data_IF_394237308022
#
_entry.id   IF_394237308022
#
_cell.length_a   1.000
_cell.length_b   1.000
_cell.length_c   1.000
_cell.angle_alpha   90.00
_cell.angle_beta   90.00
_cell.angle_gamma   90.00
#
_symmetry.space_group_name_H-M   'P 1'
#
loop_
_entity.id
_entity.type
_entity.pdbx_description
1 polymer ?
#
# COMPACT_ATOMS: atom_id res chain seq x y z
N UNK A 1 -1.65 29.72 -8.40
CA UNK A 1 -1.83 29.19 -7.20
C UNK A 1 -2.24 30.33 -6.10
N UNK A 2 -3.17 30.90 -6.04
CA UNK A 2 -3.18 32.13 -5.31
C UNK A 2 -4.06 31.47 -3.83
N UNK A 3 -3.61 32.28 -3.11
CA UNK A 3 -3.98 31.74 -1.42
C UNK A 3 -5.03 32.82 -1.11
N UNK A 4 -6.12 32.46 -0.59
CA UNK A 4 -7.05 32.89 -0.43
C UNK A 4 -7.31 34.19 0.76
N UNK A 5 -5.95 34.36 1.46
CA UNK A 5 -5.94 35.41 2.73
C UNK A 5 -4.75 36.54 1.53
N UNK A 6 -4.43 36.70 0.12
CA UNK A 6 -3.28 36.90 -0.29
C UNK A 6 -3.96 37.69 -1.70
N UNK A 7 -4.36 38.54 -1.66
CA UNK A 7 -5.10 39.22 -2.94
C UNK A 7 -4.22 40.11 -4.24
N UNK A 8 -2.89 39.44 -3.49
CA UNK A 8 -1.78 40.29 -4.96
C UNK A 8 -0.80 41.44 -3.96
N UNK A 9 -1.32 41.77 -3.24
CA UNK A 9 -0.25 42.96 -2.51
C UNK A 9 -0.44 42.92 -1.10
N UNK A 10 -1.21 42.17 -0.28
CA UNK A 10 -1.67 41.96 0.99
C UNK A 10 -1.93 41.23 1.89
N UNK A 11 -1.64 40.68 2.49
CA UNK A 11 -2.05 39.14 3.73
C UNK A 11 -3.23 39.82 4.39
N UNK A 12 -4.28 39.40 4.26
CA UNK A 12 -5.55 39.40 5.05
C UNK A 12 -5.41 38.81 6.46
N UNK A 13 -4.80 37.92 6.52
CA UNK A 13 -4.82 36.67 7.17
C UNK A 13 -3.93 36.87 8.94
N UNK A 14 -4.78 37.52 9.91
CA UNK A 14 -3.84 38.46 11.32
C UNK A 14 -2.72 38.08 11.39
N UNK A 15 -2.48 36.01 11.84
CA UNK A 15 -0.85 35.46 12.10
C UNK A 15 -0.06 35.73 11.15
N UNK A 16 -0.91 35.57 9.81
CA UNK A 16 0.49 35.54 8.33
C UNK A 16 0.78 36.95 8.27
N UNK A 17 -0.10 38.36 9.04
CA UNK A 17 0.81 39.34 9.11
C UNK A 17 2.03 39.56 10.01
N UNK A 18 1.25 39.27 11.03
CA UNK A 18 2.26 39.07 12.35
C UNK A 18 3.75 38.45 12.45
N UNK A 19 3.90 37.63 11.01
CA UNK A 19 4.87 36.75 11.12
C UNK A 19 5.26 37.25 10.08
N UNK A 20 4.97 38.13 9.03
CA UNK A 20 5.75 38.29 7.59
C UNK A 20 5.10 39.58 7.08
N UNK A 21 4.34 40.19 8.24
CA UNK A 21 4.01 41.78 7.96
C UNK A 21 3.23 41.67 6.60
N UNK A 22 2.26 42.74 6.47
CA UNK A 22 1.64 43.16 6.03
C UNK A 22 1.83 43.18 4.10
N UNK A 23 2.43 43.31 3.83
CA UNK A 23 3.19 42.51 2.64
C UNK A 23 4.16 41.93 2.32
N UNK A 24 3.74 40.35 2.59
CA UNK A 24 4.84 39.12 2.55
C UNK A 24 5.05 39.30 1.17
N UNK A 25 5.73 38.84 0.87
CA UNK A 25 6.04 38.36 -1.01
C UNK A 25 5.30 37.19 -1.15
N UNK A 26 5.51 36.95 -2.56
CA UNK A 26 4.33 35.86 -2.88
C UNK A 26 5.12 34.60 -2.56
N UNK A 27 6.45 34.13 -2.77
CA UNK A 27 7.25 33.08 -2.61
C UNK A 27 7.39 32.96 -1.13
N UNK A 28 7.11 33.92 0.21
CA UNK A 28 6.97 33.77 1.47
C UNK A 28 5.28 32.99 1.65
N UNK A 29 4.15 33.46 0.87
CA UNK A 29 3.14 32.84 1.13
C UNK A 29 3.04 31.89 0.56
N UNK A 30 3.89 31.41 -0.61
CA UNK A 30 3.79 29.85 -1.11
C UNK A 30 4.48 28.60 -0.59
N UNK A 31 5.80 29.42 0.29
CA UNK A 31 6.79 28.36 0.75
C UNK A 31 6.71 28.32 2.28
N UNK A 32 6.25 29.24 2.75
CA UNK A 32 6.93 29.02 4.19
C UNK A 32 5.10 30.08 5.18
N UNK A 33 4.11 30.24 4.28
CA UNK A 33 2.59 29.98 5.91
C UNK A 33 2.13 29.62 5.51
N UNK A 34 1.96 28.79 7.45
CA UNK A 34 1.32 27.53 7.55
C UNK A 34 -0.44 27.67 7.28
N UNK A 35 -0.70 29.25 7.01
CA UNK A 35 -2.24 29.25 7.04
C UNK A 35 -2.17 29.40 5.75
N UNK A 36 -1.53 28.83 4.19
CA UNK A 36 -1.90 29.17 3.37
C UNK A 36 -3.36 27.84 2.96
N UNK A 37 -4.30 28.72 2.78
CA UNK A 37 -5.47 27.92 2.06
C UNK A 37 -5.42 27.99 0.65
N UNK A 38 -5.20 27.17 -0.25
CA UNK A 38 -5.41 26.84 -1.12
C UNK A 38 -6.61 27.12 -2.07
N UNK A 39 -6.99 28.26 -2.67
CA UNK A 39 -8.11 28.34 -3.39
C UNK A 39 -7.95 27.39 -4.84
N UNK A 40 -7.04 26.44 -5.20
CA UNK A 40 -7.27 25.75 -6.60
C UNK A 40 -8.54 24.18 -6.25
N UNK A 41 -9.72 24.33 -6.65
CA UNK A 41 -10.42 23.39 -6.06
C UNK A 41 -9.39 22.56 -6.52
N UNK A 42 -9.55 21.64 -4.95
CA UNK A 42 -9.48 20.15 -5.08
C UNK A 42 -9.68 19.38 -6.08
N UNK A 43 -9.80 19.14 -7.62
CA UNK A 43 -9.91 18.07 -7.81
C UNK A 43 -9.31 17.12 -6.94
N UNK A 44 -10.55 16.58 -6.50
CA UNK A 44 -10.62 15.16 -5.45
C UNK A 44 -11.04 14.47 -6.62
N UNK A 45 -9.64 13.97 -6.91
CA UNK A 45 -9.87 12.99 -7.82
C UNK A 45 -10.16 11.94 -6.99
N UNK A 46 -11.50 11.62 -6.85
CA UNK A 46 -11.86 10.30 -6.75
C UNK A 46 -11.34 9.65 -6.66
N UNK A 47 -9.98 8.78 -6.41
CA UNK A 47 -9.90 7.89 -6.19
C UNK A 47 -10.72 6.95 -5.79
N UNK A 48 -11.44 6.22 -7.06
CA UNK A 48 -12.41 4.98 -6.99
C UNK A 48 -11.28 3.85 -6.49
N UNK A 49 -11.48 4.05 -5.18
CA UNK A 49 -10.76 2.73 -4.64
C UNK A 49 -11.32 1.56 -5.19
N UNK A 50 -10.72 0.59 -5.74
CA UNK A 50 -11.56 -0.42 -6.80
C UNK A 50 -11.92 -0.93 -5.21
N UNK A 51 -13.45 -1.58 -5.76
CA UNK A 51 -13.83 -1.97 -4.46
C UNK A 51 -13.38 -3.21 -3.63
N UNK A 52 -13.42 -3.19 -2.60
CA UNK A 52 -12.67 -4.47 -1.97
C UNK A 52 -12.79 -5.60 -2.40
N UNK A 53 -11.77 -6.96 -2.68
CA UNK A 53 -12.53 -7.68 -2.98
C UNK A 53 -13.33 -8.58 -2.57
N UNK A 54 -14.40 -8.96 -3.19
CA UNK A 54 -15.67 -9.79 -2.45
C UNK A 54 -15.07 -11.16 -1.37
N UNK A 55 -15.22 -10.85 -0.39
CA UNK A 55 -14.60 -12.50 0.48
C UNK A 55 -14.87 -13.87 -0.24
N UNK A 56 -13.89 -14.28 -0.99
CA UNK A 56 -13.45 -15.39 -1.48
C UNK A 56 -14.84 -16.76 -0.72
N UNK A 57 -15.44 -17.36 -1.10
CA UNK A 57 -15.59 -18.46 -0.70
C UNK A 57 -14.87 -19.22 -0.39
N UNK A 58 -14.90 -20.45 0.46
CA UNK A 58 -14.19 -21.62 0.84
C UNK A 58 -13.75 -22.41 -0.30
N UNK A 59 -14.83 -22.80 -0.89
CA UNK A 59 -14.31 -23.58 -2.67
C UNK A 59 -13.14 -22.71 -3.19
N UNK A 60 -14.06 -21.61 -3.33
CA UNK A 60 -12.71 -20.39 -4.03
C UNK A 60 -11.26 -20.40 -3.78
N UNK A 61 -11.42 -20.04 -2.71
CA UNK A 61 -9.89 -20.16 -1.85
C UNK A 61 -9.18 -21.71 -1.92
N UNK A 62 -9.83 -22.58 -1.70
CA UNK A 62 -9.59 -24.12 -1.81
C UNK A 62 -8.85 -24.24 -3.41
N UNK A 63 -9.64 -23.92 -4.49
CA UNK A 63 -9.49 -23.99 -6.07
C UNK A 63 -7.93 -22.96 -5.83
N UNK A 64 -8.49 -21.67 -5.32
CA UNK A 64 -7.19 -20.67 -5.92
C UNK A 64 -5.60 -21.36 -5.30
N UNK A 65 -5.62 -22.26 -4.31
CA UNK A 65 -4.55 -22.64 -3.19
C UNK A 65 -4.03 -23.77 -4.19
N UNK A 66 -5.19 -24.70 -4.57
CA UNK A 66 -4.88 -25.96 -5.42
C UNK A 66 -4.27 -25.50 -6.61
N UNK A 67 -4.58 -24.36 -7.60
CA UNK A 67 -3.78 -24.36 -8.46
C UNK A 67 -2.50 -23.51 -8.52
N UNK A 68 -2.19 -22.60 -7.29
CA UNK A 68 -0.90 -22.14 -7.02
C UNK A 68 0.28 -23.30 -6.93
N UNK A 69 -0.11 -24.36 -6.13
CA UNK A 69 0.63 -25.06 -5.93
C UNK A 69 1.23 -26.43 -6.63
N UNK A 70 -0.39 -26.64 -7.77
CA UNK A 70 -0.08 -26.95 -8.72
C UNK A 70 1.17 -26.50 -9.56
N UNK A 71 1.10 -25.29 -10.02
CA UNK A 71 2.37 -24.56 -10.65
C UNK A 71 3.27 -24.53 -10.69
N UNK A 72 3.16 -24.65 -8.90
CA UNK A 72 4.79 -24.96 -8.19
C UNK A 72 5.23 -26.34 -8.69
N UNK A 73 4.54 -27.22 -8.84
CA UNK A 73 4.93 -28.30 -9.55
C UNK A 73 5.41 -28.21 -11.13
N UNK A 74 4.72 -27.69 -11.67
CA UNK A 74 4.65 -28.22 -13.31
C UNK A 74 5.74 -26.78 -13.98
N UNK A 75 5.48 -25.74 -13.23
CA UNK A 75 6.02 -24.41 -13.70
C UNK A 75 7.45 -24.49 -12.45
N UNK A 76 7.84 -25.14 -11.80
CA UNK A 76 8.61 -24.96 -10.58
C UNK A 76 8.62 -23.87 -9.62
N UNK A 77 9.20 -23.75 -8.77
CA UNK A 77 9.36 -22.73 -7.78
C UNK A 77 9.72 -21.54 -8.31
N UNK A 78 8.88 -20.57 -7.39
CA UNK A 78 9.92 -19.02 -7.90
C UNK A 78 10.97 -18.91 -7.38
N UNK A 79 12.04 -18.59 -7.74
CA UNK A 79 13.30 -18.24 -7.43
C UNK A 79 13.97 -16.67 -7.71
N UNK A 80 15.27 -16.56 -6.98
CA UNK A 80 16.10 -15.15 -7.20
C UNK A 80 15.24 -13.54 -6.98
N UNK A 81 15.20 -12.97 -8.02
CA UNK A 81 14.73 -11.89 -7.95
C UNK A 81 13.37 -11.34 -8.00
N UNK A 82 12.15 -12.27 -8.31
CA UNK A 82 10.92 -12.90 -8.11
C UNK A 82 10.56 -12.77 -6.97
N UNK A 83 10.94 -13.80 -6.68
CA UNK A 83 10.70 -14.53 -5.00
C UNK A 83 10.99 -13.58 -4.14
N UNK A 84 12.65 -12.78 -4.08
CA UNK A 84 11.93 -11.64 -3.36
C UNK A 84 11.78 -10.56 -3.08
N UNK A 85 11.32 -10.01 -4.38
CA UNK A 85 10.50 -8.77 -4.67
C UNK A 85 8.57 -9.27 -4.00
N UNK A 86 8.26 -10.78 -3.35
CA UNK A 86 7.14 -10.79 -3.26
C UNK A 86 7.66 -10.82 -1.87
N UNK A 87 8.51 -11.74 -1.24
CA UNK A 87 8.82 -11.50 0.53
C UNK A 87 9.18 -10.05 1.06
N UNK A 88 9.91 -9.27 0.44
CA UNK A 88 10.25 -7.70 0.51
C UNK A 88 8.75 -7.03 0.78
N UNK A 89 7.71 -7.46 -0.10
CA UNK A 89 6.83 -6.68 -0.10
C UNK A 89 5.78 -7.02 1.29
N UNK A 90 6.10 -8.54 1.84
CA UNK A 90 5.50 -9.17 2.71
C UNK A 90 6.17 -8.63 4.11
N UNK A 91 7.84 -8.86 4.06
CA UNK A 91 8.26 -8.40 5.22
C UNK A 91 7.85 -6.95 5.84
N UNK A 92 6.85 -5.83 4.83
CA UNK A 92 6.74 -4.94 5.15
C UNK A 92 4.72 -4.65 5.54
N UNK A 93 4.64 -5.48 5.46
CA UNK A 93 3.15 -5.91 5.20
C UNK A 93 2.49 -5.49 6.82
N UNK A 94 1.29 -4.83 6.75
CA UNK A 94 0.61 -4.68 8.01
C UNK A 94 -0.48 -6.47 8.20
N UNK A 95 -0.42 -6.94 7.49
CA UNK A 95 -0.74 -8.00 7.06
C UNK A 95 -0.22 -9.33 7.46
N UNK A 96 0.90 -8.90 8.04
CA UNK A 96 2.05 -10.30 8.78
C UNK A 96 2.00 -10.39 9.94
N UNK A 97 1.88 -11.87 9.93
CA UNK A 97 1.90 -12.42 11.22
C UNK A 97 3.07 -13.32 11.59
N UNK A 98 3.87 -12.86 12.14
CA UNK A 98 5.37 -13.71 12.43
C UNK A 98 5.26 -14.29 13.98
N UNK A 99 3.95 -13.57 14.40
CA UNK A 99 4.30 -14.60 16.29
C UNK A 99 4.66 -16.08 16.52
N UNK A 100 4.45 -17.07 15.34
CA UNK A 100 4.84 -18.03 15.97
C UNK A 100 5.92 -18.59 14.51
N UNK A 101 6.02 -17.94 13.46
CA UNK A 101 7.14 -18.10 13.10
C UNK A 101 8.84 -18.62 13.41
N UNK A 102 9.49 -19.43 12.88
CA UNK A 102 10.44 -20.55 13.35
C UNK A 102 11.56 -19.62 12.16
N UNK A 103 12.44 -19.82 12.79
CA UNK A 103 14.16 -19.23 11.72
C UNK A 103 13.83 -19.67 10.77
N UNK A 104 13.98 -18.77 9.75
CA UNK A 104 14.18 -19.33 8.18
C UNK A 104 12.48 -18.59 7.55
N UNK A 105 11.52 -18.25 8.65
CA UNK A 105 9.89 -18.69 8.13
C UNK A 105 10.12 -16.82 8.51
N UNK A 106 9.35 -16.31 7.05
CA UNK A 106 8.49 -14.86 7.47
C UNK A 106 7.40 -14.88 8.53
N UNK A 107 6.36 -15.88 8.32
CA UNK A 107 5.35 -16.54 8.85
C UNK A 107 3.79 -16.32 8.38
N UNK A 108 2.84 -15.70 8.40
CA UNK A 108 1.81 -16.12 7.74
C UNK A 108 0.77 -14.90 7.72
N UNK A 109 -0.01 -14.82 6.96
CA UNK A 109 -0.77 -13.22 6.19
C UNK A 109 -2.09 -13.45 6.85
N UNK A 110 -2.62 -12.52 7.84
CA UNK A 110 -4.07 -12.56 7.97
C UNK A 110 -4.88 -12.03 7.33
N UNK A 111 -4.79 -11.49 6.14
CA UNK A 111 -5.78 -11.65 5.13
C UNK A 111 -5.96 -12.68 3.93
N UNK A 112 -5.31 -13.37 3.84
CA UNK A 112 -5.08 -14.53 3.09
C UNK A 112 -6.81 -16.00 3.54
N UNK A 113 -6.84 -15.41 4.43
CA UNK A 113 -7.38 -16.71 5.40
C UNK A 113 -6.92 -18.01 5.56
N UNK A 114 -5.60 -18.29 5.08
CA UNK A 114 -5.49 -19.42 4.98
C UNK A 114 -5.06 -19.80 6.98
N UNK A 115 -5.12 -21.04 7.19
CA UNK A 115 -5.19 -21.53 8.51
C UNK A 115 -4.01 -21.02 8.94
N UNK A 116 -3.70 -20.10 9.97
CA UNK A 116 -2.25 -19.82 10.14
C UNK A 116 -1.64 -20.79 11.69
N UNK A 117 -0.50 -21.34 10.92
CA UNK A 117 0.48 -22.12 11.46
C UNK A 117 0.47 -23.22 10.94
N UNK A 118 -0.36 -23.24 9.35
CA UNK A 118 -0.26 -24.43 8.55
C UNK A 118 1.30 -24.07 7.80
N UNK A 119 2.39 -24.94 7.80
CA UNK A 119 3.40 -25.00 7.02
C UNK A 119 3.38 -24.03 5.87
N UNK A 120 2.26 -25.44 5.08
CA UNK A 120 1.86 -25.01 3.85
C UNK A 120 1.54 -23.52 3.39
N UNK A 121 0.89 -22.61 4.35
CA UNK A 121 0.30 -21.58 4.13
C UNK A 121 1.19 -20.59 4.79
N UNK A 122 2.38 -20.72 4.93
CA UNK A 122 3.50 -19.77 5.43
C UNK A 122 3.58 -18.76 4.28
N UNK A 123 4.79 -17.91 4.31
CA UNK A 123 4.71 -16.67 3.52
C UNK A 123 5.98 -17.32 2.54
N UNK A 124 7.21 -17.68 3.04
CA UNK A 124 8.17 -18.04 2.15
C UNK A 124 7.81 -19.23 1.38
N UNK A 125 6.60 -19.75 1.73
CA UNK A 125 6.80 -21.47 1.29
C UNK A 125 5.73 -20.77 -0.16
N UNK A 126 4.24 -19.68 0.22
CA UNK A 126 3.36 -19.26 -0.33
C UNK A 126 3.88 -18.66 -1.45
N UNK A 127 5.25 -17.52 -1.39
CA UNK A 127 5.80 -16.76 -1.97
C UNK A 127 6.25 -17.51 -3.54
N UNK A 128 6.77 -18.71 -3.12
CA UNK A 128 7.58 -20.03 -3.96
C UNK A 128 6.64 -20.46 -5.44
N UNK A 129 4.97 -20.02 -4.81
CA UNK A 129 4.21 -20.30 -5.74
C UNK A 129 4.29 -19.57 -6.79
N UNK A 130 4.10 -19.78 -8.07
CA UNK A 130 4.18 -18.82 -8.99
C UNK A 130 2.48 -18.43 -9.69
N UNK A 131 1.74 -19.13 -9.68
CA UNK A 131 0.12 -18.67 -9.35
C UNK A 131 -0.26 -18.17 -8.02
N UNK A 132 0.17 -18.01 -6.97
CA UNK A 132 -0.44 -17.76 -5.39
C UNK A 132 -0.43 -16.29 -6.16
N UNK A 133 -1.43 -15.59 -5.42
CA UNK A 133 -1.95 -14.19 -5.46
C UNK A 133 -1.72 -13.60 -3.77
N UNK A 134 -1.76 -12.43 -3.92
CA UNK A 134 -1.43 -11.48 -2.71
C UNK A 134 -2.97 -11.13 -2.14
N UNK A 135 -3.84 -11.63 -1.51
CA UNK A 135 -5.41 -10.99 -1.05
C UNK A 135 -5.34 -9.73 -1.08
N UNK A 136 -4.14 -8.48 -0.76
CA UNK A 136 -4.16 -7.56 -0.83
C UNK A 136 -3.71 -6.60 -2.28
N UNK A 137 -3.21 -7.34 -3.36
CA UNK A 137 -3.11 -7.13 -4.76
C UNK A 137 -1.20 -6.80 -4.47
N UNK A 138 -1.09 -6.91 -3.77
CA UNK A 138 0.81 -6.43 -3.19
C UNK A 138 1.51 -6.96 -4.67
N UNK A 139 1.61 -8.66 -4.35
CA UNK A 139 2.65 -9.14 -5.28
C UNK A 139 2.10 -8.57 -6.81
N UNK A 140 3.71 -8.29 -7.71
CA UNK A 140 3.87 -7.99 -8.98
C UNK A 140 3.18 -9.21 -9.69
N UNK A 141 1.87 -8.76 -10.42
CA UNK A 141 1.76 -9.23 -11.74
C UNK A 141 2.78 -10.39 -12.04
N UNK A 142 2.73 -11.38 -12.41
CA UNK A 142 3.79 -11.79 -13.59
C UNK A 142 2.94 -11.61 -15.02
N UNK A 143 4.25 -10.76 -15.38
CA UNK A 143 4.31 -10.65 -16.74
C UNK A 143 4.41 -12.20 -17.59
#
# INVERSE_FOLDING_TARGET
MRCEYHNGQECSHEQGRKLYGPRPSEGICKKLCPHRVSTEPAIVQLVVKPPAPSPKTLVQKAMSWAKAEISRVVEGPLQGDALEARLSLCRVCPALDSTNATEGQLGWCTKCGCNLGSKRAELTIKATMPKATCPLNKWPKEI
#
